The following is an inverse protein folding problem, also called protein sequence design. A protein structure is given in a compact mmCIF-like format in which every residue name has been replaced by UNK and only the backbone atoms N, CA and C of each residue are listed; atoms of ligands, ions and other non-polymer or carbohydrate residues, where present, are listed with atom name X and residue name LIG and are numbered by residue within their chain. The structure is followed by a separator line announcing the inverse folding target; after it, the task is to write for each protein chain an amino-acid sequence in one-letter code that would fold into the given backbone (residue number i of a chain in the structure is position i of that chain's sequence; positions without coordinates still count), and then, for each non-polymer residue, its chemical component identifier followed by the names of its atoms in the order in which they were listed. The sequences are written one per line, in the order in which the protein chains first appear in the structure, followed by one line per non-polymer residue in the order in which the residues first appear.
data_IF_747168816614
#
_entry.id   IF_747168816614
#
_cell.length_a   1.000
_cell.length_b   1.000
_cell.length_c   1.000
_cell.angle_alpha   90.00
_cell.angle_beta   90.00
_cell.angle_gamma   90.00
#
_symmetry.space_group_name_H-M   'P 1'
#
loop_
_entity.id
_entity.type
_entity.pdbx_description
1 polymer ?
#
# COMPACT_ATOMS: atom_id res chain seq x y z
N UNK A 1 -17.61 13.26 16.82
CA UNK A 1 -16.93 12.07 17.98
C UNK A 1 -15.75 11.71 17.17
N UNK A 2 -14.47 12.03 17.51
CA UNK A 2 -13.34 11.57 17.16
C UNK A 2 -12.79 9.87 17.08
N UNK A 3 -12.38 9.73 15.98
CA UNK A 3 -12.10 8.44 16.57
C UNK A 3 -10.86 7.96 17.13
N UNK A 4 -10.97 7.74 18.47
CA UNK A 4 -9.66 7.47 19.12
C UNK A 4 -8.55 6.18 19.34
N UNK A 5 -7.93 6.36 18.52
CA UNK A 5 -6.99 4.75 17.91
C UNK A 5 -5.93 5.08 19.08
N UNK A 6 -4.83 3.67 19.10
CA UNK A 6 -3.69 3.45 20.02
C UNK A 6 -2.98 4.00 18.72
N UNK A 7 -1.63 4.13 19.21
CA UNK A 7 -0.23 4.49 18.14
C UNK A 7 0.08 3.24 17.44
N UNK A 8 0.32 2.28 17.91
CA UNK A 8 0.38 0.70 17.35
C UNK A 8 -0.74 1.10 15.47
N UNK A 9 -1.76 1.16 15.85
CA UNK A 9 -3.17 0.80 15.15
C UNK A 9 -2.94 1.96 13.53
N UNK A 10 -2.59 3.15 14.28
CA UNK A 10 -1.89 4.52 13.15
C UNK A 10 -0.28 4.27 12.43
N UNK A 11 0.01 3.79 13.18
CA UNK A 11 1.83 3.22 12.64
C UNK A 11 1.29 2.18 11.80
N UNK A 12 0.42 0.87 11.85
CA UNK A 12 0.07 -0.06 11.21
C UNK A 12 -1.00 0.59 9.78
N UNK A 13 -1.86 1.89 9.70
CA UNK A 13 -2.58 2.37 8.81
C UNK A 13 -1.33 3.00 7.91
N UNK A 14 -0.35 3.84 8.47
CA UNK A 14 0.41 4.75 7.87
C UNK A 14 1.24 4.12 6.91
N UNK A 15 1.80 2.89 7.03
CA UNK A 15 2.52 1.86 6.51
C UNK A 15 1.73 1.05 5.90
N UNK A 16 0.06 0.74 5.71
CA UNK A 16 -0.66 0.51 4.29
C UNK A 16 -0.74 1.06 3.42
N UNK A 17 -1.07 2.08 4.27
CA UNK A 17 -1.42 3.77 3.20
C UNK A 17 0.03 3.49 1.99
N UNK A 18 1.31 3.89 2.56
CA UNK A 18 2.50 3.77 2.20
C UNK A 18 3.64 2.78 1.35
N UNK A 19 2.51 1.85 1.45
CA UNK A 19 2.74 0.65 0.91
C UNK A 19 2.20 0.76 -0.98
N UNK A 20 0.79 1.59 -0.86
CA UNK A 20 -0.01 1.57 -1.80
C UNK A 20 0.06 2.48 -3.16
N UNK A 21 1.24 2.47 -3.69
CA UNK A 21 1.65 3.05 -4.26
C UNK A 21 2.05 2.19 -5.74
N UNK A 22 2.20 2.93 -6.93
CA UNK A 22 2.44 2.37 -8.37
C UNK A 22 3.45 2.07 -8.24
N UNK A 23 4.36 0.87 -9.19
CA UNK A 23 5.95 0.64 -9.75
C UNK A 23 6.44 2.07 -10.04
N UNK A 24 7.81 2.28 -9.39
CA UNK A 24 8.39 3.13 -10.02
C UNK A 24 9.23 3.03 -11.70
N UNK A 25 9.56 3.33 -12.76
CA UNK A 25 9.58 3.54 -13.89
C UNK A 25 11.41 2.71 -14.41
N UNK A 26 12.20 3.28 -13.09
CA UNK A 26 13.21 2.81 -13.55
C UNK A 26 13.34 1.14 -12.88
N UNK A 27 12.45 0.65 -12.20
CA UNK A 27 12.21 -0.80 -11.78
C UNK A 27 12.17 -1.28 -12.58
N UNK A 28 10.89 -0.93 -13.57
CA UNK A 28 10.34 -1.23 -14.77
C UNK A 28 11.33 -1.47 -15.91
N UNK A 29 12.89 -0.58 -16.27
CA UNK A 29 13.79 -0.79 -17.32
C UNK A 29 14.90 -1.73 -16.47
N UNK A 30 15.25 -1.54 -15.26
CA UNK A 30 15.91 -2.39 -14.68
C UNK A 30 15.58 -3.84 -14.81
N UNK A 31 14.05 -4.26 -14.92
CA UNK A 31 13.41 -6.11 -15.17
C UNK A 31 13.47 -5.94 -16.48
N UNK A 32 13.50 -5.07 -17.40
CA UNK A 32 13.13 -5.44 -19.06
C UNK A 32 11.33 -5.43 -18.89
N UNK A 33 10.69 -4.67 -18.23
CA UNK A 33 9.56 -4.61 -18.22
C UNK A 33 8.41 -6.36 -17.63
N UNK A 34 9.57 -6.93 -16.82
CA UNK A 34 9.19 -8.70 -15.92
C UNK A 34 8.13 -8.48 -14.84
N UNK A 35 8.54 -6.95 -14.36
CA UNK A 35 7.78 -6.54 -13.37
C UNK A 35 7.04 -5.36 -13.34
N UNK A 36 5.57 -5.66 -13.63
CA UNK A 36 4.58 -4.72 -14.40
C UNK A 36 3.81 -4.15 -13.45
N UNK A 37 3.30 -4.02 -12.59
CA UNK A 37 2.68 -3.59 -11.50
C UNK A 37 2.61 -4.03 -9.90
N UNK A 38 2.18 -3.40 -8.91
CA UNK A 38 2.25 -4.11 -8.05
C UNK A 38 1.07 -4.83 -7.45
N UNK A 39 1.71 -6.05 -7.43
CA UNK A 39 0.31 -7.16 -6.78
C UNK A 39 -0.55 -6.85 -5.40
N UNK A 40 0.18 -6.51 -4.45
CA UNK A 40 0.02 -6.18 -3.43
C UNK A 40 -0.92 -4.55 -3.32
N UNK A 41 -0.88 -4.13 -4.30
CA UNK A 41 -2.08 -2.66 -4.60
C UNK A 41 -3.62 -2.87 -4.30
N UNK A 42 -4.17 -2.32 -3.20
CA UNK A 42 -5.01 -2.40 -2.62
C UNK A 42 -6.27 -1.49 -3.10
N UNK A 43 -7.26 -1.50 -2.85
CA UNK A 43 -8.48 -0.41 -3.16
C UNK A 43 -9.02 -0.58 -2.12
N UNK A 44 -10.05 0.76 -0.72
CA UNK A 44 -10.59 0.47 -0.20
C UNK A 44 -11.66 -0.16 -0.05
N UNK A 45 -12.08 0.01 -1.39
CA UNK A 45 -13.76 -0.41 -1.15
C UNK A 45 -13.57 -2.13 -1.69
N UNK A 46 -12.65 -2.29 -2.24
CA UNK A 46 -12.70 -3.80 -2.58
C UNK A 46 -11.97 -4.82 -1.43
N UNK A 47 -11.07 -4.09 -1.00
CA UNK A 47 -10.28 -5.36 -0.10
C UNK A 47 -10.02 -4.39 1.40
N UNK A 48 -10.67 -4.82 2.28
CA UNK A 48 -10.34 -4.32 3.86
C UNK A 48 -8.90 -4.38 4.85
N UNK A 49 -8.78 -3.85 4.86
CA UNK A 49 -7.44 -4.32 6.04
C UNK A 49 -7.97 -5.13 7.36
N UNK A 50 -7.03 -6.40 7.84
CA UNK A 50 -6.97 -6.66 8.84
C UNK A 50 -6.27 -6.20 9.87
N UNK A 51 -7.02 -5.75 10.35
CA UNK A 51 -6.46 -4.73 11.47
C UNK A 51 -7.45 -5.49 13.31
#
# INVERSE_FOLDING_TARGET
VSSHKTFRVKQFRAKEQKQNHPIPQWIQMKTGNKIRYNSKRRHWRRTKLRL
#
